data_IF_676360323187
#
_entry.id   IF_676360323187
#
_cell.length_a   1.000
_cell.length_b   1.000
_cell.length_c   1.000
_cell.angle_alpha   90.00
_cell.angle_beta   90.00
_cell.angle_gamma   90.00
#
_symmetry.space_group_name_H-M   'P 1'
#
loop_
_entity.id
_entity.type
_entity.pdbx_description
1 polymer ?
#
# COMPACT_ATOMS: atom_id res chain seq x y z
N UNK A 1 -3.46 10.84 -11.09
CA UNK A 1 -3.92 10.10 -9.74
C UNK A 1 -4.70 10.96 -8.76
N UNK A 2 -5.56 11.26 -9.04
CA UNK A 2 -6.86 11.82 -8.33
C UNK A 2 -7.11 11.31 -6.84
N UNK A 3 -6.25 12.13 -5.61
CA UNK A 3 -6.28 11.65 -4.07
C UNK A 3 -7.40 12.18 -3.38
N UNK A 4 -8.41 12.84 -4.17
CA UNK A 4 -9.49 13.10 -3.09
C UNK A 4 -10.36 12.12 -3.02
N UNK A 5 -10.14 10.83 -3.61
CA UNK A 5 -10.88 9.62 -3.80
C UNK A 5 -9.98 8.63 -3.05
N UNK A 6 -8.86 9.00 -2.01
CA UNK A 6 -8.12 8.06 -1.27
C UNK A 6 -8.56 8.07 0.07
N UNK A 7 -8.44 7.18 0.93
CA UNK A 7 -8.61 7.44 2.54
C UNK A 7 -7.39 8.44 3.17
N UNK A 8 -7.20 8.24 4.19
CA UNK A 8 -6.44 9.56 4.77
C UNK A 8 -5.05 8.39 4.45
N UNK A 9 -5.39 7.50 5.41
CA UNK A 9 -4.04 5.92 5.40
C UNK A 9 -3.58 5.55 3.84
N UNK A 10 -4.20 6.24 2.81
CA UNK A 10 -3.54 5.39 1.62
C UNK A 10 -2.93 7.05 1.14
N UNK A 11 -3.45 7.99 1.44
CA UNK A 11 -2.72 9.00 0.70
C UNK A 11 -1.21 9.05 1.46
N UNK A 12 -1.11 8.90 2.74
CA UNK A 12 -0.04 8.90 3.52
C UNK A 12 0.72 7.81 2.89
N UNK A 13 0.24 6.65 2.48
CA UNK A 13 1.45 5.55 1.69
C UNK A 13 1.70 6.05 0.32
N UNK A 14 0.90 7.19 -0.12
CA UNK A 14 1.52 7.62 -1.74
C UNK A 14 2.71 8.70 -1.39
N UNK A 15 2.08 9.34 -0.29
CA UNK A 15 3.60 10.57 -0.26
C UNK A 15 4.12 9.60 0.59
N UNK A 16 4.39 8.13 1.26
CA UNK A 16 5.55 8.12 1.91
C UNK A 16 6.21 7.21 0.56
N UNK A 17 5.80 7.04 -0.59
CA UNK A 17 6.45 6.66 -1.40
C UNK A 17 7.23 7.24 -2.54
N UNK A 18 6.88 8.66 -2.72
CA UNK A 18 7.42 9.66 -3.08
C UNK A 18 8.40 10.32 -2.12
N UNK A 19 8.15 9.75 -0.66
CA UNK A 19 9.45 10.55 0.11
C UNK A 19 10.17 9.33 0.43
N UNK A 20 9.79 8.14 -0.15
CA UNK A 20 11.05 6.92 -0.14
C UNK A 20 12.09 7.36 -1.54
N UNK A 21 11.00 6.91 -2.78
CA UNK A 21 11.96 8.19 -3.78
C UNK A 21 13.04 9.10 -3.93
N UNK A 22 12.52 9.99 -3.09
CA UNK A 22 13.21 11.06 -2.81
C UNK A 22 14.33 10.87 -2.60
N UNK A 23 14.53 10.30 -1.07
CA UNK A 23 15.32 9.82 -0.02
C UNK A 23 16.44 9.16 -1.01
N UNK A 24 16.37 8.38 -1.71
CA UNK A 24 16.84 7.08 -2.66
C UNK A 24 17.70 7.86 -3.85
N UNK A 25 17.22 9.07 -4.10
CA UNK A 25 17.46 9.87 -5.42
C UNK A 25 16.90 9.11 -6.59
N UNK A 26 16.23 8.36 -6.29
CA UNK A 26 14.96 7.59 -7.55
C UNK A 26 13.78 8.73 -8.04
N UNK A 27 14.08 8.47 -9.58
CA UNK A 27 13.43 9.59 -10.33
C UNK A 27 11.96 9.07 -10.58
N UNK A 28 11.85 7.73 -11.50
CA UNK A 28 10.63 7.05 -11.04
C UNK A 28 9.80 6.44 -10.02
N UNK A 29 8.80 6.33 -9.71
CA UNK A 29 8.42 6.03 -8.02
C UNK A 29 7.69 4.57 -9.19
N UNK A 30 8.29 3.10 -8.44
CA UNK A 30 7.83 1.84 -8.38
C UNK A 30 7.25 1.38 -7.36
N UNK A 31 6.38 0.45 -7.36
CA UNK A 31 5.41 -0.49 -6.94
C UNK A 31 6.23 -0.58 -5.18
N UNK A 32 7.57 -1.11 -5.55
CA UNK A 32 8.85 -1.17 -4.41
C UNK A 32 8.43 -0.16 -3.45
N UNK A 33 8.46 1.10 -4.18
CA UNK A 33 8.32 2.19 -3.12
C UNK A 33 6.56 2.56 -2.26
N UNK A 34 5.56 1.77 -3.07
CA UNK A 34 4.75 2.00 -2.48
C UNK A 34 4.61 0.84 -1.04
N UNK A 35 5.08 -0.56 -1.27
CA UNK A 35 4.97 -1.59 -0.62
C UNK A 35 5.76 -1.23 0.76
N UNK A 36 7.02 -0.50 0.28
CA UNK A 36 7.61 0.08 1.51
C UNK A 36 7.05 0.84 2.56
N UNK A 37 6.07 1.94 1.88
CA UNK A 37 5.22 3.04 2.22
C UNK A 37 4.29 2.19 3.16
N UNK A 38 3.69 1.01 2.84
CA UNK A 38 2.39 0.63 3.59
C UNK A 38 3.49 -0.09 4.71
N UNK A 39 4.47 -1.14 4.22
CA UNK A 39 4.93 -1.53 5.46
C UNK A 39 5.54 -0.71 6.74
N UNK A 40 6.02 0.55 6.35
CA UNK A 40 6.53 1.38 7.20
C UNK A 40 5.42 1.91 8.54
N UNK A 41 4.49 1.88 8.07
CA UNK A 41 3.30 2.11 9.33
C UNK A 41 2.66 0.73 9.95
N UNK A 42 3.59 0.67 11.43
CA UNK A 42 3.77 -0.51 12.14
C UNK A 42 2.06 -0.65 12.95
N UNK A 43 1.28 0.11 12.49
CA UNK A 43 -0.07 0.15 13.18
C UNK A 43 -1.16 0.29 11.95
N UNK A 44 -0.22 -0.15 10.89
CA UNK A 44 -1.20 0.29 9.73
C UNK A 44 -1.63 -1.08 9.49
N UNK A 45 -3.04 -1.16 8.52
CA UNK A 45 -3.55 -2.38 8.62
C UNK A 45 -2.73 -3.54 7.39
N UNK A 46 -1.82 -2.79 6.56
CA UNK A 46 -1.14 -3.90 5.66
C UNK A 46 -0.03 -5.00 6.96
N UNK A 47 0.35 -3.73 7.76
CA UNK A 47 1.65 -4.23 8.67
C UNK A 47 0.47 -5.72 9.32
N UNK A 48 -0.28 -4.92 9.91
CA UNK A 48 -0.91 -6.42 11.21
C UNK A 48 -1.89 -7.64 10.21
N UNK A 49 -1.96 -6.97 9.00
CA UNK A 49 -2.89 -8.55 8.38
C UNK A 49 -1.36 -9.39 7.99
N UNK A 50 -0.18 -8.99 7.52
CA UNK A 50 0.79 -9.60 7.52
C UNK A 50 1.45 -10.25 8.37
N UNK A 51 1.32 -9.65 9.44
CA UNK A 51 1.55 -9.94 10.65
C UNK A 51 0.84 -11.28 11.49
N UNK A 52 -0.30 -11.26 11.24
CA UNK A 52 -1.05 -12.08 11.64
C UNK A 52 -1.26 -13.51 10.45
N UNK A 53 -0.69 -13.49 9.43
CA UNK A 53 -0.40 -14.19 8.71
C UNK A 53 0.80 -14.93 9.10
N UNK A 54 1.59 -14.65 9.65
CA UNK A 54 3.11 -15.09 10.41
C UNK A 54 4.04 -14.62 9.22
N UNK A 55 3.37 -13.44 8.49
CA UNK A 55 4.43 -12.97 7.85
C UNK A 55 5.26 -11.92 8.31
N UNK A 56 6.67 -11.72 8.29
CA UNK A 56 7.35 -10.61 9.24
C UNK A 56 7.81 -9.43 8.48
N UNK A 57 6.76 -8.26 8.93
CA UNK A 57 6.80 -7.38 7.93
C UNK A 57 7.84 -6.58 8.04
N UNK A 58 8.95 -6.40 8.82
CA UNK A 58 9.57 -5.55 9.39
C UNK A 58 10.66 -6.57 8.21
N UNK A 59 10.97 -8.01 8.44
CA UNK A 59 12.25 -8.28 7.33
C UNK A 59 11.78 -7.96 6.04
N UNK A 60 10.69 -8.03 5.80
CA UNK A 60 10.28 -7.93 4.46
C UNK A 60 10.23 -6.19 3.55
N UNK A 61 10.18 -5.61 5.04
CA UNK A 61 10.24 -4.24 4.69
C UNK A 61 11.98 -3.86 3.99
N UNK A 62 12.81 -4.54 5.03
CA UNK A 62 14.20 -4.44 5.25
C UNK A 62 14.45 -4.78 3.36
N UNK A 63 13.62 -5.98 3.18
CA UNK A 63 14.33 -6.22 2.12
C UNK A 63 13.83 -5.71 0.87
N UNK A 64 12.59 -5.37 0.60
CA UNK A 64 12.21 -4.41 0.09
C UNK A 64 13.26 -2.70 0.22
N UNK A 65 13.51 -2.58 0.88
CA UNK A 65 14.28 -1.22 0.88
C UNK A 65 15.62 -1.81 0.28
N UNK A 66 16.45 -2.65 0.29
CA UNK A 66 17.42 -3.35 -0.55
C UNK A 66 17.47 -3.29 -1.73
N UNK A 67 16.16 -3.53 -2.03
CA UNK A 67 15.68 -3.51 -3.70
C UNK A 67 15.59 -1.90 -4.63
N UNK A 68 15.30 -0.96 -3.49
CA UNK A 68 15.10 -0.21 -3.77
C UNK A 68 17.01 0.92 -3.60
N UNK A 69 17.71 0.50 -2.88
CA UNK A 69 19.15 0.92 -2.82
C UNK A 69 19.79 0.64 -4.37
N UNK A 70 19.37 -0.25 -4.98
CA UNK A 70 20.01 -0.71 -6.06
C UNK A 70 19.04 -0.23 -7.22
N UNK A 71 17.74 0.39 -7.01
CA UNK A 71 17.43 1.38 -8.44
C UNK A 71 18.49 2.66 -8.71
N UNK A 72 18.49 2.93 -10.23
CA UNK A 72 19.17 4.09 -10.54
C UNK A 72 19.22 5.44 -9.51
N UNK A 73 20.10 5.85 -9.32
CA UNK A 73 20.11 7.19 -8.34
C UNK A 73 19.82 8.53 -9.88
N UNK A 74 19.41 9.25 -9.44
CA UNK A 74 18.90 10.34 -10.38
C UNK A 74 19.45 11.32 -9.49
N UNK A 75 20.52 12.04 -9.87
CA UNK A 75 20.70 13.67 -8.97
C UNK A 75 20.87 14.56 -10.06
N UNK A 76 20.55 15.70 -9.51
CA UNK A 76 20.92 16.99 -9.84
C UNK A 76 19.80 18.02 -10.74
N UNK A 77 19.62 19.27 -10.86
CA UNK A 77 18.89 20.27 -10.91
C UNK A 77 17.98 19.91 -12.04
N UNK A 78 16.59 19.84 -11.81
CA UNK A 78 15.65 19.53 -12.86
C UNK A 78 15.42 17.71 -13.02
N UNK A 79 15.59 17.03 -11.86
CA UNK A 79 15.08 15.78 -12.08
C UNK A 79 14.26 16.01 -11.81
N UNK A 80 12.79 15.65 -12.48
CA UNK A 80 11.63 15.64 -12.01
C UNK A 80 11.37 14.27 -11.58
N UNK A 81 10.47 13.85 -10.33
CA UNK A 81 9.92 12.70 -10.08
C UNK A 81 8.96 12.10 -10.56
N UNK A 82 8.19 10.80 -11.23
CA UNK A 82 6.99 10.87 -12.15
C UNK A 82 6.93 9.21 -11.38
N UNK A 83 5.83 8.97 -12.05
CA UNK A 83 5.16 7.75 -11.46
C UNK A 83 5.54 6.69 -12.35
N UNK A 84 6.37 5.95 -12.46
CA UNK A 84 6.49 4.61 -13.34
C UNK A 84 5.46 3.70 -14.20
N UNK A 85 5.56 3.11 -14.96
CA UNK A 85 4.52 2.78 -15.66
C UNK A 85 4.30 1.73 -14.89
N UNK A 86 4.70 0.83 -14.09
CA UNK A 86 3.97 -0.42 -13.28
C UNK A 86 3.73 0.38 -12.03
N UNK A 87 4.09 1.38 -11.63
CA UNK A 87 3.33 1.71 -10.04
C UNK A 87 2.20 2.25 -10.69
N UNK A 88 1.86 3.00 -11.91
CA UNK A 88 0.11 3.34 -12.32
C UNK A 88 -0.47 2.41 -12.62
N UNK A 89 0.02 1.29 -12.96
CA UNK A 89 -0.92 0.25 -13.02
C UNK A 89 -1.42 -0.32 -11.92
N UNK A 90 -0.51 -0.30 -10.80
CA UNK A 90 -0.63 -0.41 -9.37
C UNK A 90 -1.95 0.42 -9.25
N UNK A 91 -1.66 1.97 -9.44
CA UNK A 91 -2.64 2.82 -8.79
C UNK A 91 -4.62 2.50 -9.60
N UNK A 92 -3.78 2.06 -10.53
CA UNK A 92 -5.09 1.87 -11.58
C UNK A 92 -6.23 0.20 -11.06
N UNK A 93 -5.32 -0.57 -10.35
CA UNK A 93 -6.01 -1.55 -10.10
C UNK A 93 -6.41 -1.04 -8.94
N UNK A 94 -5.68 -0.41 -8.11
CA UNK A 94 -6.39 -0.05 -6.70
C UNK A 94 -7.59 0.58 -6.60
N UNK A 95 -7.96 1.31 -7.39
CA UNK A 95 -8.94 2.12 -7.73
C UNK A 95 -9.89 1.08 -8.39
N UNK A 96 -9.07 0.08 -9.23
CA UNK A 96 -10.32 -0.71 -9.95
C UNK A 96 -11.11 -1.77 -8.84
N UNK A 97 -9.95 -2.29 -7.95
CA UNK A 97 -10.83 -2.74 -6.07
C UNK A 97 -11.62 -2.26 -5.64
N UNK A 98 -11.20 -0.87 -5.62
CA UNK A 98 -12.20 -0.22 -4.66
C UNK A 98 -12.93 0.04 -4.92
N UNK A 99 -13.94 0.23 -6.56
CA UNK A 99 -15.50 0.38 -7.11
C UNK A 99 -15.64 -0.80 -7.45
N UNK A 100 -14.90 -2.21 -7.53
CA UNK A 100 -15.81 -3.13 -7.69
C UNK A 100 -16.44 -4.05 -6.06
N UNK A 101 -15.60 -3.46 -4.54
CA UNK A 101 -15.80 -3.93 -3.48
C UNK A 101 -17.10 -2.64 -3.02
N UNK A 102 -17.52 -1.73 -3.73
CA UNK A 102 -18.55 -0.92 -3.69
C UNK A 102 -17.77 0.39 -2.51
N UNK A 103 -16.70 0.03 -2.65
CA UNK A 103 -15.72 1.44 -1.73
C UNK A 103 -15.90 2.89 -2.18
N UNK A 104 -16.51 3.62 -1.61
CA UNK A 104 -16.07 5.68 -1.81
C UNK A 104 -14.84 5.88 -2.37
N UNK A 105 -14.13 5.14 -1.62
CA UNK A 105 -12.59 5.64 -1.40
C UNK A 105 -11.47 4.19 -1.56
N UNK A 106 -10.72 4.64 -2.44
CA UNK A 106 -9.39 3.91 -2.22
C UNK A 106 -8.76 3.71 -0.79
N UNK A 107 -8.31 2.21 -0.22
CA UNK A 107 -7.59 2.36 1.08
C UNK A 107 -6.51 1.57 0.72
N UNK A 108 -5.47 1.67 1.93
CA UNK A 108 -4.23 0.77 1.81
C UNK A 108 -4.51 -0.60 0.88
N UNK A 109 -5.76 -1.17 1.84
CA UNK A 109 -5.78 -2.51 1.28
C UNK A 109 -6.02 -3.11 -0.27
N UNK A 110 -6.47 -1.69 -1.05
CA UNK A 110 -6.23 -1.53 -2.56
C UNK A 110 -5.51 -1.31 -2.74
N UNK A 111 -4.16 -0.43 -2.29
CA UNK A 111 -3.12 -0.71 -2.86
C UNK A 111 -2.16 -1.48 -3.11
N UNK A 112 -2.47 -2.33 -2.11
CA UNK A 112 -1.92 -3.48 -1.18
C UNK A 112 -2.09 -4.57 -2.74
N UNK A 113 -3.65 -4.68 -2.83
CA UNK A 113 -4.00 -5.79 -3.90
C UNK A 113 -3.92 -5.27 -5.03
N UNK A 114 -3.33 -3.99 -5.51
CA UNK A 114 -3.23 -3.50 -6.97
C UNK A 114 -1.39 -4.33 -6.74
N UNK A 115 -0.63 -3.94 -6.20
CA UNK A 115 0.75 -4.30 -5.95
C UNK A 115 0.54 -6.08 -5.87
N UNK A 116 -0.03 -6.74 -5.58
CA UNK A 116 -0.19 -8.27 -5.64
C UNK A 116 -0.33 -8.80 -7.08
N UNK A 117 -1.28 -8.07 -7.88
CA UNK A 117 -1.80 -8.21 -9.53
C UNK A 117 -0.96 -7.98 -10.12
N UNK A 118 0.23 -6.59 -9.94
CA UNK A 118 1.01 -6.55 -11.04
C UNK A 118 2.51 -6.27 -10.55
N UNK A 119 2.86 -7.60 -9.51
CA UNK A 119 4.10 -7.75 -8.92
C UNK A 119 5.12 -7.35 -10.35
N UNK A 120 6.10 -7.03 -9.97
CA UNK A 120 7.65 -6.78 -10.59
C UNK A 120 8.20 -7.70 -10.14
N UNK A 121 9.53 -8.37 -10.81
CA UNK A 121 10.19 -8.88 -10.71
C UNK A 121 10.67 -9.56 -9.47
N UNK A 122 11.69 -8.58 -8.85
CA UNK A 122 11.65 -8.03 -7.80
C UNK A 122 10.95 -8.50 -6.46
N UNK A 123 9.76 -7.59 -6.91
CA UNK A 123 8.60 -8.33 -5.62
C UNK A 123 7.98 -9.86 -5.82
N UNK A 124 8.14 -10.15 -6.90
CA UNK A 124 7.54 -11.24 -7.09
C UNK A 124 8.44 -12.69 -5.77
N UNK A 125 9.75 -12.15 -6.19
CA UNK A 125 10.82 -13.04 -5.00
C UNK A 125 10.61 -12.93 -4.07
N UNK A 126 10.18 -11.02 -3.50
CA UNK A 126 10.43 -11.36 -2.16
C UNK A 126 8.68 -12.26 -1.57
N UNK A 127 7.77 -11.74 -2.42
CA UNK A 127 6.93 -12.28 -1.92
C UNK A 127 6.97 -13.87 -1.81
N UNK A 128 7.22 -14.87 -2.97
CA UNK A 128 7.46 -15.96 -2.30
C UNK A 128 8.61 -16.18 -1.73
N UNK A 129 9.41 -15.67 -1.25
CA UNK A 129 10.61 -16.12 -0.06
C UNK A 129 9.64 -15.77 1.09
N UNK A 130 8.49 -14.58 1.87
CA UNK A 130 8.62 -14.39 2.91
C UNK A 130 6.83 -15.04 2.84
N UNK A 131 6.67 -15.94 1.89
CA UNK A 131 4.97 -16.56 1.89
C UNK A 131 3.79 -15.52 2.00
N UNK A 132 4.26 -14.74 1.19
CA UNK A 132 2.97 -13.31 1.20
C UNK A 132 2.03 -14.00 -0.06
N UNK A 133 0.74 -14.35 0.41
CA UNK A 133 -0.16 -14.99 -0.68
C UNK A 133 -1.35 -14.26 -0.66
N UNK A 134 -1.50 -13.77 -2.30
CA UNK A 134 -3.13 -13.08 -2.52
C UNK A 134 -4.05 -13.86 -2.14
N UNK A 135 -4.32 -14.78 -2.29
CA UNK A 135 -5.53 -15.53 -1.47
C UNK A 135 -5.64 -15.31 0.12
N UNK A 136 -4.34 -15.69 0.62
CA UNK A 136 -4.34 -14.99 2.15
C UNK A 136 -4.72 -14.20 2.51
N UNK A 137 -4.09 -13.37 1.80
CA UNK A 137 -4.53 -11.76 2.05
C UNK A 137 -5.79 -11.21 2.38
N UNK A 138 -6.53 -11.68 0.85
CA UNK A 138 -7.73 -11.70 0.77
C UNK A 138 -8.92 -12.15 1.62
N UNK A 139 -8.41 -13.25 1.93
CA UNK A 139 -9.28 -14.02 3.24
C UNK A 139 -8.98 -13.38 4.51
N UNK A 140 -7.67 -12.96 4.72
CA UNK A 140 -7.65 -12.06 5.99
C UNK A 140 -8.33 -10.75 5.98
N UNK A 141 -8.45 -10.25 5.05
CA UNK A 141 -8.86 -9.08 4.80
C UNK A 141 -10.98 -8.58 5.25
N UNK A 142 -10.77 -9.96 4.33
CA UNK A 142 -12.15 -10.42 4.82
C UNK A 142 -12.95 -10.53 5.33
N UNK A 143 -12.26 -11.41 6.93
CA UNK A 143 -12.55 -11.25 7.83
C UNK A 143 -12.69 -10.03 8.87
N UNK A 144 -11.81 -9.18 8.67
CA UNK A 144 -11.41 -7.81 9.00
C UNK A 144 -12.58 -7.10 8.15
N UNK A 145 -13.09 -7.49 7.73
CA UNK A 145 -14.14 -6.40 6.94
C UNK A 145 -15.38 -6.93 7.22
N UNK A 146 -15.51 -8.23 7.52
CA UNK A 146 -16.96 -9.07 7.68
C UNK A 146 -17.03 -8.58 9.57
N UNK A 147 -15.80 -8.46 10.27
CA UNK A 147 -15.99 -8.77 11.90
C UNK A 147 -17.00 -7.60 11.93
N UNK A 148 -17.76 -8.04 13.22
CA UNK A 148 -18.46 -6.92 13.76
C UNK A 148 -17.57 -5.82 14.44
N UNK A 149 -18.15 -4.54 13.86
CA UNK A 149 -17.21 -2.98 13.99
C UNK A 149 -17.90 -2.90 15.87
N UNK A 150 -16.48 -3.11 16.33
CA UNK A 150 -16.65 -2.78 17.90
C UNK A 150 -15.63 -1.27 17.95
N UNK A 151 -15.58 -0.81 17.09
CA UNK A 151 -14.64 0.56 17.77
C UNK A 151 -14.83 1.30 16.85
N UNK A 152 -14.33 1.26 16.57
CA UNK A 152 -14.34 1.78 16.06
C UNK A 152 -13.43 2.12 15.44
N UNK A 153 -13.39 1.83 15.12
CA UNK A 153 -12.41 1.99 13.98
C UNK A 153 -11.40 2.20 13.70
N UNK A 154 -11.71 2.38 13.37
CA UNK A 154 -11.01 2.77 12.56
C UNK A 154 -10.59 2.95 12.24
N UNK A 155 -10.55 3.17 12.08
CA UNK A 155 -10.35 3.73 11.81
C UNK A 155 -10.29 4.01 11.27
N UNK A 156 -10.32 3.84 12.10
CA UNK A 156 -10.89 4.21 11.60
C UNK A 156 -11.05 3.96 11.13
N UNK A 157 -11.12 3.99 11.47
CA UNK A 157 -10.99 4.04 10.86
C UNK A 157 -11.06 3.57 10.13
N UNK A 158 -11.57 3.47 10.06
CA UNK A 158 -11.67 3.22 9.42
C UNK A 158 -11.89 4.25 9.79
N UNK A 159 -11.70 5.16 9.53
CA UNK A 159 -11.86 5.41 9.73
C UNK A 159 -12.58 6.35 9.25
N UNK A 160 -12.30 6.41 9.24
CA UNK A 160 -12.98 6.81 8.98
C UNK A 160 -13.20 7.49 8.76
N UNK A 161 -13.05 7.65 9.30
CA UNK A 161 -13.64 8.45 8.55
C UNK A 161 -13.88 8.31 8.92
N UNK A 162 -13.93 8.82 9.07
CA UNK A 162 -14.54 8.89 8.97
C UNK A 162 -14.60 9.01 9.37
N UNK A 163 -14.41 9.33 8.86
CA UNK A 163 -15.46 9.63 9.22
C UNK A 163 -15.72 9.64 8.81
N UNK A 164 -15.61 9.35 9.31
CA UNK A 164 -16.47 9.49 8.97
C UNK A 164 -16.75 9.58 9.05
N UNK A 165 -16.05 9.55 9.39
CA UNK A 165 -16.81 9.31 9.29
C UNK A 165 -17.21 9.19 9.31
N UNK A 166 -17.20 9.50 9.76
CA UNK A 166 -18.19 9.24 9.85
C UNK A 166 -18.70 8.77 9.11
N UNK A 167 -17.29 9.11 9.02
CA UNK A 167 -17.97 8.59 9.05
C UNK A 167 -18.74 8.42 9.33
N UNK A 168 -18.13 8.91 9.30
CA UNK A 168 -19.06 8.85 9.13
C UNK A 168 -19.42 7.53 9.15
N UNK A 169 -19.01 8.52 8.74
CA UNK A 169 -19.78 8.13 8.72
C UNK A 169 -20.41 8.26 8.31
N UNK A 170 -20.11 8.03 8.91
CA UNK A 170 -20.52 7.92 8.72
C UNK A 170 -20.60 7.91 8.62
#
# INVERSE_FOLDING_TARGET
MDTNKYTAKAVEAVQGAQNVALEHDNQEIKPEHFLYALLDDENGLIYKILTGLQVSADSLKGAVENVIKSFPRVSGEGASMYLGNEAAKVVAAAEKYAKKDGDAYVGVEHLFEGILDNQTANLKKLFSAYGVDKAAFLDALKKIKTAPNTTDNPEDTYEALNKHGYDLVE
#
